data_IF_801239878370
#
_entry.id   IF_801239878370
#
_cell.length_a   1.000
_cell.length_b   1.000
_cell.length_c   1.000
_cell.angle_alpha   90.00
_cell.angle_beta   90.00
_cell.angle_gamma   90.00
#
_symmetry.space_group_name_H-M   'P 1'
#
loop_
_entity.id
_entity.type
_entity.pdbx_description
1 polymer ?
#
# COMPACT_ATOMS: atom_id res chain seq x y z
N UNK A 1 -13.21 -14.31 4.73
CA UNK A 1 -12.29 -12.79 4.35
C UNK A 1 -10.61 -13.38 4.14
N UNK A 2 -10.37 -13.14 2.81
CA UNK A 2 -9.04 -13.31 2.55
C UNK A 2 -8.38 -12.03 2.35
N UNK A 3 -8.15 -11.46 3.00
CA UNK A 3 -7.05 -9.87 2.93
C UNK A 3 -6.30 -10.39 3.90
N UNK A 4 -4.71 -9.54 3.84
CA UNK A 4 -3.83 -9.56 4.73
C UNK A 4 -4.14 -7.95 5.34
N UNK A 5 -3.57 -8.03 6.44
CA UNK A 5 -3.46 -6.60 7.32
C UNK A 5 -1.93 -7.10 8.20
N UNK A 6 -1.41 -5.48 8.67
CA UNK A 6 -0.07 -5.59 9.33
C UNK A 6 0.13 -4.30 9.51
N UNK A 7 0.90 -3.98 10.37
CA UNK A 7 1.18 -3.05 11.31
C UNK A 7 2.89 -2.85 11.19
N UNK A 8 3.35 -1.30 10.69
CA UNK A 8 4.69 -0.78 11.09
C UNK A 8 5.15 -0.09 12.07
N UNK A 9 6.58 -0.34 12.56
CA UNK A 9 6.49 0.05 14.04
C UNK A 9 6.87 1.84 13.71
N UNK A 10 6.29 2.53 12.41
CA UNK A 10 6.11 3.86 12.21
C UNK A 10 4.64 4.00 12.42
N UNK A 11 4.16 2.82 12.97
CA UNK A 11 2.37 3.77 13.20
C UNK A 11 1.50 2.92 11.91
N UNK A 12 1.84 2.49 10.99
CA UNK A 12 1.07 2.79 9.71
C UNK A 12 0.70 1.54 10.03
N UNK A 13 -0.96 1.76 9.63
CA UNK A 13 -1.60 0.34 9.60
C UNK A 13 -2.13 -0.17 7.98
N UNK A 14 -1.46 -1.25 7.06
CA UNK A 14 -1.69 -1.49 6.13
C UNK A 14 -2.79 -2.79 5.63
N UNK A 15 -3.30 -2.44 4.51
CA UNK A 15 -4.19 -3.87 4.39
C UNK A 15 -4.70 -3.86 2.67
N UNK A 16 -4.75 -4.87 2.27
CA UNK A 16 -4.64 -5.48 1.11
C UNK A 16 -6.37 -4.57 0.66
N UNK A 17 -6.17 -3.62 -0.45
CA UNK A 17 -7.29 -3.15 -1.23
C UNK A 17 -7.78 -4.60 -1.53
N UNK A 18 -8.68 -5.22 -1.47
CA UNK A 18 -9.60 -6.00 -2.28
C UNK A 18 -10.59 -5.37 -3.59
N UNK A 19 -10.29 -4.07 -3.53
CA UNK A 19 -11.44 -3.74 -3.95
C UNK A 19 -11.14 -3.99 -5.78
N UNK A 20 -11.48 -4.24 -6.85
CA UNK A 20 -11.20 -4.10 -8.33
C UNK A 20 -10.28 -3.83 -9.09
N UNK A 21 -8.94 -3.82 -8.22
CA UNK A 21 -7.58 -3.57 -8.56
C UNK A 21 -6.35 -4.00 -8.11
N UNK A 22 -6.54 -4.59 -7.20
CA UNK A 22 -5.92 -5.47 -6.14
C UNK A 22 -4.42 -4.66 -5.69
N UNK A 23 -4.84 -3.82 -4.34
CA UNK A 23 -4.13 -3.13 -4.15
C UNK A 23 -3.50 -3.17 -2.46
N UNK A 24 -2.90 -1.89 -2.07
CA UNK A 24 -2.84 -2.12 -0.69
C UNK A 24 -3.34 -0.37 -0.42
N UNK A 25 -3.76 -0.13 1.02
CA UNK A 25 -3.84 1.02 1.68
C UNK A 25 -3.20 1.11 2.96
N UNK A 26 -2.52 1.80 3.27
CA UNK A 26 -2.19 2.26 4.53
C UNK A 26 -2.31 3.18 5.39
N UNK A 27 -2.96 3.31 6.66
CA UNK A 27 -3.54 4.75 7.15
C UNK A 27 -2.41 5.16 8.31
N UNK A 28 -2.42 6.31 8.85
CA UNK A 28 -1.06 6.47 9.77
C UNK A 28 -0.61 8.08 9.11
N UNK A 29 0.48 8.28 10.19
CA UNK A 29 1.32 9.58 10.06
C UNK A 29 1.97 9.54 8.76
N UNK A 30 2.23 10.68 7.75
CA UNK A 30 2.50 10.29 6.47
C UNK A 30 3.56 11.74 6.15
N UNK A 31 4.83 10.79 6.81
CA UNK A 31 5.98 12.50 6.75
C UNK A 31 5.69 13.40 5.64
N UNK A 32 6.10 14.58 5.76
CA UNK A 32 5.74 15.33 4.76
C UNK A 32 4.49 15.51 3.35
N UNK A 33 3.58 14.78 4.07
CA UNK A 33 2.15 15.16 3.60
C UNK A 33 1.03 16.36 4.32
N UNK A 34 0.21 16.71 3.41
CA UNK A 34 -0.99 17.61 4.44
C UNK A 34 -0.68 17.51 5.75
N UNK A 35 -1.52 18.51 6.95
CA UNK A 35 -1.50 17.66 7.99
C UNK A 35 -2.85 16.85 8.37
N UNK A 36 -3.89 16.86 7.33
CA UNK A 36 -4.65 15.92 7.29
C UNK A 36 -5.12 14.89 6.40
N UNK A 37 -3.44 14.86 5.86
CA UNK A 37 -3.27 13.46 4.71
C UNK A 37 -3.20 12.27 5.59
N UNK A 38 -4.21 10.99 5.95
CA UNK A 38 -3.46 9.94 6.47
C UNK A 38 -3.44 8.36 6.08
N UNK A 39 -3.64 8.79 4.60
CA UNK A 39 -4.04 7.20 3.80
C UNK A 39 -3.08 7.66 2.70
N UNK A 40 -2.48 6.71 2.52
CA UNK A 40 -1.73 6.16 1.09
C UNK A 40 -2.40 4.73 0.85
N UNK A 41 -2.34 4.55 -0.60
CA UNK A 41 -2.49 3.79 -1.19
C UNK A 41 -2.13 3.82 -2.95
N UNK A 42 -2.14 2.48 -3.08
CA UNK A 42 -1.69 2.24 -4.22
C UNK A 42 -2.44 0.94 -5.09
N UNK A 43 -2.33 1.04 -6.46
CA UNK A 43 -3.40 -0.33 -6.96
C UNK A 43 -2.43 -1.00 -8.52
N UNK A 44 -2.89 -2.35 -8.70
CA UNK A 44 -2.32 -2.63 -10.38
C UNK A 44 -3.37 -1.46 -11.42
N UNK A 45 -3.78 -0.84 -11.31
CA UNK A 45 -4.63 0.33 -12.30
C UNK A 45 -4.62 1.21 -12.11
N UNK A 46 -3.85 2.18 -10.65
CA UNK A 46 -4.24 3.19 -10.36
C UNK A 46 -2.52 3.68 -9.22
N UNK A 47 -2.24 4.66 -9.99
CA UNK A 47 -1.11 5.45 -9.40
C UNK A 47 -1.07 5.76 -7.75
N UNK A 48 0.21 5.62 -7.22
CA UNK A 48 0.08 5.80 -5.52
C UNK A 48 -0.48 7.29 -5.45
N UNK A 49 -2.00 6.91 -4.44
CA UNK A 49 -2.33 8.78 -4.04
C UNK A 49 -2.02 8.81 -2.26
N UNK A 50 -1.49 9.63 -1.85
CA UNK A 50 -2.09 10.23 -0.68
C UNK A 50 -3.14 10.96 -0.70
N UNK A 51 -4.22 10.87 0.21
CA UNK A 51 -5.40 11.45 0.74
C UNK A 51 -5.91 11.18 2.13
N UNK A 52 -7.18 12.31 2.01
CA UNK A 52 -7.55 12.21 3.11
C UNK A 52 -8.53 11.04 3.43
N UNK A 53 -8.48 10.17 4.72
CA UNK A 53 -9.61 9.00 4.93
C UNK A 53 -10.05 9.60 6.64
N UNK A 54 -11.75 9.73 6.53
CA UNK A 54 -12.14 10.26 7.70
C UNK A 54 -13.03 8.91 7.92
N UNK A 55 -12.16 7.57 7.77
CA UNK A 55 -12.80 6.17 8.49
C UNK A 55 -11.98 6.33 9.52
N UNK A 56 -12.53 6.45 10.70
CA UNK A 56 -11.39 6.13 12.13
C UNK A 56 -11.08 4.94 11.59
N UNK A 57 -9.49 5.00 11.47
CA UNK A 57 -8.80 3.41 11.56
C UNK A 57 -9.57 3.03 13.11
N UNK A 58 -9.95 1.74 12.92
CA UNK A 58 -10.35 0.59 13.96
C UNK A 58 -8.89 0.55 14.74
N UNK A 59 -8.16 0.54 16.11
CA UNK A 59 -7.41 0.67 17.01
C UNK A 59 -7.24 -1.12 17.17
N UNK A 60 -7.38 -2.08 16.31
CA UNK A 60 -7.22 -3.04 16.26
C UNK A 60 -6.12 -3.48 16.43
N UNK A 61 -4.97 -4.56 17.27
CA UNK A 61 -4.26 -4.89 17.57
C UNK A 61 -3.70 -6.22 15.90
N UNK A 62 -2.63 -5.16 14.95
CA UNK A 62 -2.60 -5.73 14.02
C UNK A 62 -1.05 -6.51 13.83
N UNK A 63 -0.85 -7.75 13.55
CA UNK A 63 -0.10 -8.38 13.74
C UNK A 63 1.20 -7.00 13.08
N UNK A 64 2.50 -6.92 13.72
CA UNK A 64 3.57 -6.23 13.51
C UNK A 64 4.71 -6.92 11.87
N UNK A 65 4.91 -6.09 11.17
CA UNK A 65 5.73 -6.44 10.44
C UNK A 65 6.85 -5.31 10.59
N UNK A 66 8.32 -6.35 11.09
CA UNK A 66 9.32 -5.46 11.41
C UNK A 66 10.07 -5.38 10.63
N UNK A 67 11.07 -4.15 11.13
CA UNK A 67 11.76 -3.32 10.25
C UNK A 67 12.78 -4.76 9.42
N UNK A 68 13.31 -4.57 8.39
CA UNK A 68 13.80 -5.55 7.47
C UNK A 68 13.05 -6.75 7.04
N UNK A 69 11.51 -6.53 7.39
CA UNK A 69 10.72 -7.55 6.49
C UNK A 69 10.11 -6.99 5.47
N UNK A 70 9.54 -7.26 4.80
CA UNK A 70 8.52 -7.63 3.30
C UNK A 70 7.21 -8.67 3.73
N UNK A 71 6.30 -8.24 2.94
CA UNK A 71 5.22 -8.98 2.37
C UNK A 71 4.71 -8.72 1.35
N UNK A 72 4.50 -10.68 0.58
CA UNK A 72 4.64 -10.64 -1.09
C UNK A 72 3.39 -11.59 -0.68
N UNK A 73 2.14 -11.45 -0.94
CA UNK A 73 1.54 -12.81 -1.47
C UNK A 73 1.06 -13.21 -2.23
N UNK A 74 1.95 -13.28 -3.31
CA UNK A 74 1.79 -13.24 -4.80
C UNK A 74 0.13 -13.18 -5.65
N UNK A 75 -0.74 -11.75 -5.07
CA UNK A 75 -1.33 -10.86 -5.83
C UNK A 75 -0.74 -9.81 -6.25
N UNK A 76 0.82 -9.55 -6.71
CA UNK A 76 0.59 -8.44 -7.42
C UNK A 76 1.29 -7.22 -6.65
N UNK A 77 1.22 -7.53 -5.17
CA UNK A 77 1.49 -6.55 -4.47
C UNK A 77 2.64 -6.91 -3.88
N UNK A 78 3.57 -5.75 -3.38
CA UNK A 78 4.39 -5.96 -2.87
C UNK A 78 4.96 -4.73 -1.75
N UNK A 79 4.94 -5.41 0.02
CA UNK A 79 5.14 -4.15 0.76
C UNK A 79 6.36 -4.50 1.36
N UNK A 80 7.61 -3.74 1.84
CA UNK A 80 8.44 -4.35 2.62
C UNK A 80 9.23 -2.71 3.50
N UNK A 81 9.24 -3.27 5.19
CA UNK A 81 9.42 -2.13 6.13
C UNK A 81 11.01 -2.14 5.88
N UNK A 82 11.59 -1.08 5.42
CA UNK A 82 12.99 -0.46 5.37
C UNK A 82 13.96 -0.42 6.82
N UNK A 83 13.21 0.29 7.50
CA UNK A 83 13.52 0.75 8.70
C UNK A 83 12.19 0.88 9.36
N UNK A 84 12.22 1.31 10.92
CA UNK A 84 11.47 1.49 11.57
C UNK A 84 10.24 2.20 11.14
N UNK A 85 10.86 3.73 10.55
CA UNK A 85 10.21 4.70 10.29
C UNK A 85 10.08 4.82 8.66
N UNK A 86 10.28 3.36 7.99
CA UNK A 86 10.37 3.31 6.01
C UNK A 86 9.63 2.08 5.63
N UNK A 87 8.60 2.98 5.03
CA UNK A 87 7.57 1.59 4.15
C UNK A 87 7.88 1.94 2.62
N UNK A 88 8.27 0.66 2.27
CA UNK A 88 7.82 1.01 0.11
C UNK A 88 6.87 -0.09 -0.15
N UNK A 89 5.88 0.43 -0.72
CA UNK A 89 4.58 -0.58 -1.12
C UNK A 89 5.10 -0.04 -2.90
N UNK A 90 4.32 -1.43 -3.87
CA UNK A 90 4.39 -1.30 -5.18
C UNK A 90 3.34 -2.45 -5.41
N UNK A 91 2.62 -2.24 -6.75
CA UNK A 91 1.93 -2.96 -7.00
C UNK A 91 2.10 -2.72 -8.31
N UNK A 92 2.26 -4.38 -9.46
CA UNK A 92 2.59 -4.44 -10.37
C UNK A 92 1.45 -5.96 -10.80
N UNK A 93 1.21 -5.91 -11.92
CA UNK A 93 0.62 -7.37 -12.40
C UNK A 93 1.64 -8.47 -12.04
N UNK A 94 0.67 -9.55 -11.35
CA UNK A 94 1.20 -10.62 -11.14
C UNK A 94 2.06 -11.24 -11.95
N UNK A 95 3.20 -11.87 -11.60
CA UNK A 95 3.98 -12.70 -12.42
C UNK A 95 3.11 -14.15 -12.82
N UNK A 96 2.38 -14.35 -12.03
CA UNK A 96 1.15 -15.79 -12.50
C UNK A 96 0.06 -15.34 -13.37
N UNK A 97 0.14 -14.05 -14.05
CA UNK A 97 -1.35 -13.59 -14.60
C UNK A 97 -0.03 -13.67 -16.27
N UNK A 98 -1.47 -13.98 -17.22
CA UNK A 98 -0.92 -14.11 -18.65
C UNK A 98 -0.68 -12.35 -18.96
N UNK A 99 0.55 -12.43 -19.87
CA UNK A 99 0.84 -11.58 -20.06
C UNK A 99 -0.14 -10.55 -21.13
N UNK A 100 -0.96 -11.37 -21.85
CA UNK A 100 -2.18 -11.14 -22.87
C UNK A 100 -3.34 -10.69 -21.74
N UNK A 101 -3.67 -10.86 -20.07
CA UNK A 101 -4.33 -10.67 -19.67
C UNK A 101 -5.15 -8.93 -19.88
N UNK A 102 -6.16 -8.64 -20.51
CA UNK A 102 -6.24 -7.54 -21.00
C UNK A 102 -6.63 -6.48 -19.65
N UNK A 103 -6.74 -5.32 -19.76
CA UNK A 103 -7.05 -3.98 -18.97
C UNK A 103 -8.53 -4.06 -18.85
N UNK A 104 -9.00 -3.73 -17.92
CA UNK A 104 -9.80 -3.51 -17.41
C UNK A 104 -10.38 -1.88 -18.47
N UNK A 105 -11.78 -1.96 -18.82
CA UNK A 105 -12.14 -1.16 -19.68
C UNK A 105 -11.72 0.70 -19.63
N UNK A 106 -11.83 0.97 -18.14
CA UNK A 106 -11.58 2.33 -17.88
C UNK A 106 -10.42 2.54 -17.43
N UNK A 107 -9.12 1.41 -17.31
CA UNK A 107 -8.15 1.95 -16.55
C UNK A 107 -6.98 1.15 -17.30
N UNK A 108 -5.56 1.12 -16.97
CA UNK A 108 -4.57 0.14 -17.60
C UNK A 108 -3.85 -0.43 -16.29
N UNK A 109 -3.67 -1.39 -16.37
CA UNK A 109 -2.27 -2.28 -15.81
C UNK A 109 -1.22 -1.03 -15.58
N UNK A 110 -0.41 -1.02 -14.74
CA UNK A 110 0.84 -0.63 -14.86
C UNK A 110 1.84 -1.15 -13.32
N UNK A 111 3.04 -0.58 -13.38
CA UNK A 111 3.54 -0.76 -12.11
C UNK A 111 3.62 0.35 -11.40
N UNK A 112 3.24 0.35 -10.32
CA UNK A 112 2.74 1.57 -9.36
C UNK A 112 3.17 1.57 -7.82
N UNK A 113 3.58 2.33 -7.38
CA UNK A 113 3.94 2.99 -5.63
C UNK A 113 3.78 3.49 -4.78
N UNK A 114 4.73 3.35 -4.29
CA UNK A 114 4.60 4.73 -2.93
C UNK A 114 5.87 4.31 -1.85
N UNK A 115 6.29 5.74 -1.69
CA UNK A 115 7.82 5.66 0.29
C UNK A 115 6.79 6.34 1.05
N UNK A 116 6.63 5.77 2.33
CA UNK A 116 6.74 6.76 3.42
C UNK A 116 8.00 7.21 4.13
N UNK A 117 8.54 7.64 4.38
CA UNK A 117 9.39 8.10 5.01
C UNK A 117 10.12 9.71 5.46
N UNK A 118 10.84 9.07 7.01
CA UNK A 118 11.09 10.43 7.74
C UNK A 118 11.22 12.14 6.21
N UNK A 119 12.25 11.64 5.11
CA UNK A 119 12.81 13.14 4.64
C UNK A 119 11.59 13.09 3.57
N UNK A 120 10.41 12.71 3.77
CA UNK A 120 9.31 13.08 2.82
C UNK A 120 8.73 11.67 2.07
N UNK A 121 7.53 11.92 2.01
CA UNK A 121 6.88 10.71 1.54
C UNK A 121 6.22 10.82 -0.28
N UNK A 122 5.97 9.88 -0.95
CA UNK A 122 5.82 10.55 -2.42
C UNK A 122 5.17 9.08 -3.08
N UNK A 123 4.16 9.15 -4.41
CA UNK A 123 4.03 8.00 -5.00
C UNK A 123 4.43 8.20 -6.93
N UNK A 124 4.20 7.06 -7.15
CA UNK A 124 4.23 7.18 -9.00
C UNK A 124 3.56 5.73 -9.67
#
# INVERSE_FOLDING_TARGET
MSGWVFSTPGGLTCWDSMIAEIGVSCSGSIPGAQPDMNTVSVSLTGRGQIRRDDTPSEVNEHPLLPAGSKIAPDNGVVCAVLADDALVCRAKKPDSWSKETPDPPDRHYGEHGFVVQPSGSWTY
#
